data_IF_693952176197
#
_entry.id   IF_693952176197
#
_cell.length_a   1.000
_cell.length_b   1.000
_cell.length_c   1.000
_cell.angle_alpha   90.00
_cell.angle_beta   90.00
_cell.angle_gamma   90.00
#
_symmetry.space_group_name_H-M   'P 1'
#
loop_
_entity.id
_entity.type
_entity.pdbx_description
1 polymer ?
#
# COMPACT_ATOMS: atom_id res chain seq x y z
N UNK A 1 -24.39 10.89 -1.14
CA UNK A 1 -23.90 10.14 -2.38
C UNK A 1 -22.80 9.44 -2.86
N UNK A 2 -22.69 10.63 -3.53
CA UNK A 2 -21.93 10.83 -4.84
C UNK A 2 -19.87 10.71 -3.93
N UNK A 3 -20.26 11.11 -3.44
CA UNK A 3 -18.69 11.47 -2.68
C UNK A 3 -17.98 10.14 -1.65
N UNK A 4 -18.86 9.16 -1.38
CA UNK A 4 -19.05 7.92 -0.42
C UNK A 4 -18.40 7.04 -1.61
N UNK A 5 -18.73 6.69 -2.72
CA UNK A 5 -18.25 5.94 -3.64
C UNK A 5 -16.67 6.43 -4.15
N UNK A 6 -16.48 7.34 -4.24
CA UNK A 6 -15.21 8.27 -4.69
C UNK A 6 -13.46 7.76 -3.35
N UNK A 7 -14.39 8.02 -2.16
CA UNK A 7 -13.91 7.74 -1.12
C UNK A 7 -13.45 5.86 -0.95
N UNK A 8 -14.85 5.18 -1.20
CA UNK A 8 -14.51 3.90 -1.00
C UNK A 8 -13.68 3.40 -2.34
N UNK A 9 -13.51 3.81 -3.44
CA UNK A 9 -12.98 3.36 -4.53
C UNK A 9 -11.50 3.88 -4.57
N UNK A 10 -10.79 5.36 -3.27
CA UNK A 10 -9.81 5.66 -3.44
C UNK A 10 -9.22 4.52 -2.26
N UNK A 11 -10.39 3.70 -1.33
CA UNK A 11 -9.40 2.61 0.18
C UNK A 11 -9.48 1.81 -0.42
N UNK A 12 -10.26 0.81 -1.94
CA UNK A 12 -10.01 -0.35 -2.26
C UNK A 12 -8.72 -0.01 -2.95
N UNK A 13 -8.92 1.06 -4.15
CA UNK A 13 -7.33 1.12 -4.67
C UNK A 13 -6.31 1.32 -4.20
N UNK A 14 -6.05 1.64 -2.69
CA UNK A 14 -4.85 1.94 -1.96
C UNK A 14 -4.21 0.23 -1.11
N UNK A 15 -5.30 -0.69 -0.93
CA UNK A 15 -5.34 -2.13 -0.87
C UNK A 15 -4.90 -2.54 -1.70
N UNK A 16 -5.56 -2.21 -2.89
CA UNK A 16 -5.37 -2.83 -3.67
C UNK A 16 -3.75 -2.63 -5.32
N UNK A 17 -3.11 -1.22 -4.59
CA UNK A 17 -1.83 -0.85 -4.67
C UNK A 17 -0.59 -1.15 -4.10
N UNK A 18 -1.47 -1.63 -2.85
CA UNK A 18 -0.47 -2.18 -1.48
C UNK A 18 0.05 -3.33 -1.96
N UNK A 19 -1.25 -4.29 -2.26
CA UNK A 19 -0.76 -6.00 -2.35
C UNK A 19 -0.49 -6.01 -4.23
N UNK A 20 -0.05 -5.09 -5.06
CA UNK A 20 0.16 -5.37 -5.89
C UNK A 20 1.52 -4.84 -6.26
N UNK A 21 2.13 -4.14 -5.22
CA UNK A 21 3.55 -3.70 -4.74
C UNK A 21 4.22 -4.66 -4.22
N UNK A 22 3.70 -5.37 -3.53
CA UNK A 22 3.97 -6.71 -2.47
C UNK A 22 4.13 -7.80 -3.30
N UNK A 23 3.22 -7.88 -3.97
CA UNK A 23 3.27 -9.20 -5.47
C UNK A 23 4.52 -8.76 -6.37
N UNK A 24 4.71 -7.42 -6.90
CA UNK A 24 5.67 -7.19 -8.02
C UNK A 24 6.84 -7.27 -6.95
N UNK A 25 7.30 -7.09 -5.54
CA UNK A 25 8.36 -7.60 -5.02
C UNK A 25 8.34 -9.19 -4.97
N UNK A 26 7.68 -9.70 -4.34
CA UNK A 26 7.75 -11.41 -4.38
C UNK A 26 8.09 -12.63 -5.25
N UNK A 27 7.05 -12.01 -6.12
CA UNK A 27 7.02 -13.10 -7.80
C UNK A 27 8.17 -13.10 -8.27
N UNK A 28 8.91 -12.54 -8.40
CA UNK A 28 10.26 -12.34 -9.09
C UNK A 28 11.33 -12.96 -8.43
N UNK A 29 11.27 -12.60 -7.04
CA UNK A 29 12.19 -13.02 -6.01
C UNK A 29 11.78 -14.74 -5.79
N UNK A 30 10.63 -15.52 -5.97
CA UNK A 30 9.89 -16.42 -5.42
C UNK A 30 9.24 -16.73 -3.93
N UNK A 31 9.58 -15.20 -3.28
CA UNK A 31 8.96 -15.30 -2.05
C UNK A 31 7.56 -15.83 -1.65
N UNK A 32 6.87 -16.36 -1.17
CA UNK A 32 5.75 -16.45 -0.97
C UNK A 32 5.08 -15.31 -0.81
N UNK A 33 3.19 -15.27 -1.14
CA UNK A 33 2.71 -14.01 -0.97
C UNK A 33 1.95 -14.16 0.59
N UNK A 34 2.15 -15.15 1.07
CA UNK A 34 2.00 -15.63 2.23
C UNK A 34 2.63 -14.85 3.73
N UNK A 35 2.45 -14.85 4.72
CA UNK A 35 3.04 -14.38 6.06
C UNK A 35 2.88 -13.28 6.07
N UNK A 36 3.38 -13.09 7.20
CA UNK A 36 4.13 -11.68 7.87
C UNK A 36 5.00 -10.85 7.46
N UNK A 37 4.32 -9.58 6.85
CA UNK A 37 5.27 -8.86 6.68
C UNK A 37 6.86 -8.78 7.62
N UNK A 38 8.26 -9.39 6.78
CA UNK A 38 9.54 -8.92 7.54
C UNK A 38 10.33 -8.37 6.83
N UNK A 39 10.94 -7.62 8.25
CA UNK A 39 12.16 -6.62 7.30
C UNK A 39 13.26 -7.30 6.43
N UNK A 40 13.47 -6.67 5.43
CA UNK A 40 14.65 -6.79 4.68
C UNK A 40 16.23 -7.29 5.53
N UNK A 41 16.14 -6.41 6.45
CA UNK A 41 17.15 -5.79 6.94
C UNK A 41 17.64 -6.81 8.25
N UNK A 42 16.77 -7.33 9.11
CA UNK A 42 16.47 -7.44 10.58
C UNK A 42 15.46 -8.83 10.69
N UNK A 43 14.83 -9.28 9.36
CA UNK A 43 14.05 -10.41 9.46
C UNK A 43 12.66 -10.12 10.68
N UNK A 44 13.09 -8.71 11.65
CA UNK A 44 12.02 -8.79 12.52
C UNK A 44 10.38 -8.79 11.84
N UNK A 45 9.52 -9.12 11.99
CA UNK A 45 7.92 -9.20 12.07
C UNK A 45 7.43 -7.60 12.04
N UNK A 46 6.73 -7.66 11.06
CA UNK A 46 6.45 -6.60 10.69
C UNK A 46 5.11 -6.12 11.63
N UNK A 47 4.51 -5.91 12.50
CA UNK A 47 2.93 -6.02 13.24
C UNK A 47 2.24 -5.47 12.33
N UNK A 48 1.24 -6.27 12.52
CA UNK A 48 -0.20 -5.30 11.96
C UNK A 48 -0.88 -4.24 11.59
N UNK A 49 -0.05 -3.33 12.29
CA UNK A 49 -0.57 -1.61 11.79
C UNK A 49 0.34 -1.41 10.51
N UNK A 50 1.44 -2.06 9.99
CA UNK A 50 1.93 -1.80 8.96
C UNK A 50 1.02 -2.07 7.66
N UNK A 51 -0.24 -2.96 7.80
CA UNK A 51 -1.13 -2.97 6.80
C UNK A 51 -1.99 -2.09 6.48
N UNK A 52 -1.72 -0.90 7.23
CA UNK A 52 -2.47 0.16 7.19
C UNK A 52 -1.49 1.91 5.81
N UNK A 53 -2.07 1.19 4.49
CA UNK A 53 -1.78 1.92 3.19
C UNK A 53 -1.03 3.08 3.32
N UNK A 54 0.32 3.79 3.32
CA UNK A 54 0.56 5.41 3.46
C UNK A 54 1.05 5.70 4.96
N UNK A 55 -0.09 5.42 5.99
CA UNK A 55 0.11 5.46 7.67
C UNK A 55 1.21 4.86 8.05
N UNK A 56 1.42 3.91 7.57
CA UNK A 56 2.18 2.63 7.86
C UNK A 56 3.73 3.72 7.52
N UNK A 57 4.01 4.11 6.57
CA UNK A 57 5.65 4.44 5.77
C UNK A 57 5.48 6.12 6.93
N UNK A 58 4.38 7.33 7.09
CA UNK A 58 4.83 8.25 7.50
C UNK A 58 5.05 7.85 9.43
N UNK A 59 4.30 6.87 10.21
CA UNK A 59 4.13 6.44 11.73
C UNK A 59 5.58 6.19 11.70
N UNK A 60 6.17 5.30 10.44
CA UNK A 60 8.19 4.79 10.45
C UNK A 60 8.78 5.50 10.23
N UNK A 61 7.92 6.68 9.63
CA UNK A 61 9.20 7.76 9.26
C UNK A 61 10.63 7.13 8.27
N UNK A 62 9.93 6.15 7.45
CA UNK A 62 10.37 5.35 6.22
C UNK A 62 11.75 4.74 7.09
N UNK A 63 11.36 4.26 7.90
CA UNK A 63 12.87 3.71 8.79
C UNK A 63 12.01 2.00 9.97
N UNK A 64 12.66 1.02 9.47
CA UNK A 64 12.12 -0.08 10.29
C UNK A 64 12.26 0.39 11.92
N UNK A 65 11.25 0.23 12.41
CA UNK A 65 11.33 0.23 14.13
C UNK A 65 12.74 -0.40 14.93
N UNK A 66 12.36 -1.52 14.60
CA UNK A 66 13.96 -2.29 15.06
C UNK A 66 14.76 -2.23 14.93
N UNK A 67 15.30 -2.27 13.47
CA UNK A 67 16.66 -1.79 13.23
C UNK A 67 17.06 -0.41 12.44
N UNK A 68 15.98 0.46 12.16
CA UNK A 68 16.11 1.37 11.77
C UNK A 68 16.58 1.71 10.45
N UNK A 69 16.62 0.52 9.33
CA UNK A 69 17.00 0.17 7.85
C UNK A 69 15.65 1.28 7.36
N UNK A 70 16.55 1.60 6.01
CA UNK A 70 15.51 2.56 5.40
C UNK A 70 14.42 1.53 4.81
N UNK A 71 13.51 1.90 4.65
CA UNK A 71 12.28 1.35 3.96
C UNK A 71 12.09 1.95 2.49
N UNK A 72 12.39 1.36 1.14
CA UNK A 72 12.08 2.02 -0.08
C UNK A 72 11.27 2.84 -0.91
N UNK A 73 11.61 4.22 -0.51
CA UNK A 73 10.21 5.07 -1.14
C UNK A 73 9.12 4.36 -2.02
N UNK A 74 9.61 3.36 -3.46
CA UNK A 74 8.82 2.86 -4.25
C UNK A 74 7.56 2.22 -3.72
N UNK A 75 7.69 1.61 -2.53
CA UNK A 75 6.17 0.62 -2.13
C UNK A 75 5.14 1.86 -1.48
N UNK A 76 5.37 2.86 -0.95
CA UNK A 76 5.09 3.95 -0.51
C UNK A 76 4.48 4.75 -1.73
N UNK A 77 5.07 4.85 -3.12
CA UNK A 77 4.38 5.62 -3.92
C UNK A 77 3.81 4.60 -4.79
N UNK A 78 3.83 3.20 -4.62
CA UNK A 78 2.61 2.51 -5.03
C UNK A 78 1.43 2.59 -4.43
N UNK A 79 1.56 2.45 -3.30
CA UNK A 79 0.90 2.71 -2.64
C UNK A 79 -0.30 4.09 -2.71
N UNK A 80 0.26 5.37 -3.19
CA UNK A 80 -0.47 6.22 -3.32
C UNK A 80 -0.69 6.07 -4.63
N UNK A 81 -0.03 5.65 -5.71
CA UNK A 81 -0.42 5.28 -6.87
C UNK A 81 -2.07 4.35 -7.36
N UNK A 82 -1.75 3.39 -6.27
CA UNK A 82 -3.19 3.01 -6.01
C UNK A 82 -4.25 3.68 -5.34
N UNK A 83 -4.44 4.49 -4.71
CA UNK A 83 -5.13 5.13 -3.70
C UNK A 83 -5.68 6.37 -4.87
N UNK A 84 -4.88 6.94 -5.78
CA UNK A 84 -4.98 8.04 -7.10
C UNK A 84 -6.04 7.30 -8.12
N UNK A 85 -5.32 6.00 -8.71
CA UNK A 85 -6.24 5.37 -9.56
C UNK A 85 -7.52 4.86 -8.99
N UNK A 86 -8.06 4.33 -8.13
CA UNK A 86 -9.16 4.04 -7.07
C UNK A 86 -9.81 5.02 -7.16
N UNK A 87 -9.44 6.50 -6.30
CA UNK A 87 -9.86 7.55 -7.17
C UNK A 87 -10.42 7.89 -7.90
N UNK A 88 -9.88 8.02 -8.77
CA UNK A 88 -10.05 8.44 -10.34
C UNK A 88 -11.35 7.72 -11.23
N UNK A 89 -10.66 6.14 -10.20
CA UNK A 89 -12.07 5.33 -11.37
C UNK A 89 -13.48 5.59 -10.36
N UNK A 90 -13.44 5.48 -9.16
CA UNK A 90 -14.61 5.86 -8.02
C UNK A 90 -15.55 7.18 -8.85
N UNK A 91 -14.45 8.10 -8.94
CA UNK A 91 -15.12 9.61 -9.52
C UNK A 91 -15.90 8.96 -10.87
N UNK A 92 -15.00 8.25 -11.97
CA UNK A 92 -15.29 8.10 -13.19
C UNK A 92 -16.87 7.20 -13.25
N UNK A 93 -17.07 5.79 -12.04
CA UNK A 93 -18.20 5.73 -11.95
C UNK A 93 -19.18 6.29 -11.53
N UNK A 94 -19.05 7.25 -11.01
CA UNK A 94 -20.08 8.41 -9.94
C UNK A 94 -20.73 9.32 -10.52
N UNK A 95 -19.54 10.27 -11.16
CA UNK A 95 -19.80 11.13 -12.08
C UNK A 95 -19.77 10.80 -13.29
N UNK A 96 -19.10 9.70 -13.83
CA UNK A 96 -19.93 9.37 -15.82
C UNK A 96 -19.72 10.41 -16.17
N UNK A 97 -18.31 10.78 -16.45
CA UNK A 97 -17.57 11.77 -17.42
C UNK A 97 -18.63 11.67 -18.97
N UNK A 98 -19.48 12.72 -18.97
CA UNK A 98 -20.88 12.71 -19.53
C UNK A 98 -20.76 12.90 -21.19
#
# INVERSE_FOLDING_TARGET
>A
VKMFWVIYGAYFGAFVGSFLACAAYRLPRRIPLGGYSRCDACGTPVGFWVYLPVLNYLLLRGRCRACGSRIPLRYWLAEVAGAGIGAVVGSYLVFGIG
#
